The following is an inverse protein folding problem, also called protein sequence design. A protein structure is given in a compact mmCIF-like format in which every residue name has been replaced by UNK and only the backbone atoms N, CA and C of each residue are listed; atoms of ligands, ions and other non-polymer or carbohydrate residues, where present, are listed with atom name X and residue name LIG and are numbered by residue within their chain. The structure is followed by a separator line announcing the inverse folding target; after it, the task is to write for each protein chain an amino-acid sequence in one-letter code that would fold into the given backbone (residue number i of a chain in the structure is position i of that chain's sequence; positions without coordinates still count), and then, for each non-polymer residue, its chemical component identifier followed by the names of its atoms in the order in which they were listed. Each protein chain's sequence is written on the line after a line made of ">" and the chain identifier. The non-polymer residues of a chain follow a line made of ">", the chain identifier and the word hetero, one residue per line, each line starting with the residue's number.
data_IF_724148364927
#
_entry.id   IF_724148364927
#
_cell.length_a   1.000
_cell.length_b   1.000
_cell.length_c   1.000
_cell.angle_alpha   90.00
_cell.angle_beta   90.00
_cell.angle_gamma   90.00
#
_symmetry.space_group_name_H-M   'P 1'
#
loop_
_entity.id
_entity.type
_entity.pdbx_description
1 polymer ?
#
# COMPACT_ATOMS: atom_id res chain seq x y z
N UNK A 1 -14.93 11.04 -2.08
CA UNK A 1 -13.51 11.37 -2.24
C UNK A 1 -12.94 9.65 -1.59
N UNK A 2 -11.81 9.58 -2.42
CA UNK A 2 -11.01 7.82 -2.40
C UNK A 2 -10.82 7.60 -1.22
N UNK A 3 -11.15 7.17 0.11
CA UNK A 3 -10.01 6.69 1.23
C UNK A 3 -10.36 5.48 1.40
N UNK A 4 -9.26 4.56 2.44
CA UNK A 4 -9.43 3.39 2.92
C UNK A 4 -9.93 3.52 4.59
N UNK A 5 -10.76 2.71 4.43
CA UNK A 5 -11.31 2.87 6.19
C UNK A 5 -9.60 2.82 7.33
N UNK A 6 -9.91 3.97 8.21
CA UNK A 6 -8.96 3.96 9.18
C UNK A 6 -8.44 2.30 9.95
N UNK A 7 -7.30 3.02 10.03
CA UNK A 7 -6.26 1.27 10.88
C UNK A 7 -6.50 0.16 10.29
N UNK A 8 -6.48 0.18 8.59
CA UNK A 8 -6.47 -0.93 8.01
C UNK A 8 -5.57 -1.23 6.71
N UNK A 9 -4.99 -2.03 6.53
CA UNK A 9 -4.49 -2.75 5.26
C UNK A 9 -4.81 -3.34 4.62
N UNK A 10 -4.47 -3.32 2.83
CA UNK A 10 -5.21 -3.89 2.14
C UNK A 10 -3.90 -4.04 1.26
N UNK A 11 -4.39 -5.37 0.49
CA UNK A 11 -3.24 -6.17 -0.62
C UNK A 11 -4.71 -6.32 -1.46
N UNK A 12 -4.27 -5.54 -2.93
CA UNK A 12 -5.15 -5.86 -4.16
C UNK A 12 -3.83 -7.31 -4.66
N UNK A 13 -4.45 -7.55 -5.61
CA UNK A 13 -3.78 -8.92 -5.97
C UNK A 13 -3.89 -9.03 -7.53
N UNK A 14 -3.20 -9.16 -8.29
CA UNK A 14 -3.67 -10.14 -9.71
C UNK A 14 -2.83 -11.34 -9.56
N UNK A 15 -3.27 -12.42 -10.52
CA UNK A 15 -2.96 -13.73 -10.84
C UNK A 15 -3.50 -14.77 -9.52
N UNK A 16 -3.98 -14.25 -8.55
CA UNK A 16 -4.51 -15.28 -7.77
C UNK A 16 -5.68 -15.14 -6.96
N UNK A 17 -6.55 -15.67 -7.01
CA UNK A 17 -7.95 -15.64 -6.31
C UNK A 17 -7.56 -15.99 -4.84
N UNK A 18 -9.31 -14.97 -4.59
CA UNK A 18 -9.27 -14.50 -3.40
C UNK A 18 -9.23 -16.03 -2.62
N UNK A 19 -10.26 -17.19 -2.65
CA UNK A 19 -9.46 -18.20 -1.88
C UNK A 19 -7.59 -18.82 -1.78
N UNK A 20 -6.92 -18.35 -2.80
CA UNK A 20 -5.84 -18.98 -2.46
C UNK A 20 -4.50 -17.80 -1.56
N UNK A 21 -5.36 -16.34 -2.09
CA UNK A 21 -4.58 -15.41 -1.89
C UNK A 21 -5.38 -15.42 0.17
N UNK A 22 -6.41 -15.52 0.46
CA UNK A 22 -6.64 -15.77 1.92
C UNK A 22 -6.18 -16.79 2.77
N UNK A 23 -5.82 -18.04 1.90
CA UNK A 23 -5.23 -19.30 2.86
C UNK A 23 -3.41 -18.75 2.77
N UNK A 24 -2.75 -17.87 1.70
CA UNK A 24 -1.46 -17.57 1.81
C UNK A 24 -1.54 -16.87 3.21
N UNK A 25 -2.17 -16.08 3.65
CA UNK A 25 -2.11 -14.71 4.53
C UNK A 25 -2.74 -15.47 5.93
N UNK A 26 -3.72 -16.71 6.11
CA UNK A 26 -3.97 -16.99 7.04
C UNK A 26 -3.23 -18.18 7.46
N UNK A 27 -2.09 -19.10 6.42
CA UNK A 27 -1.29 -20.03 7.08
C UNK A 27 0.00 -19.13 7.37
N UNK A 28 0.05 -18.09 7.11
CA UNK A 28 1.35 -17.13 7.83
C UNK A 28 0.69 -16.49 9.23
N UNK A 29 -0.40 -16.66 9.72
CA UNK A 29 -0.87 -16.41 10.77
C UNK A 29 -1.86 -15.02 10.63
N UNK A 30 -1.86 -14.83 9.47
CA UNK A 30 -2.92 -13.08 9.29
C UNK A 30 -3.91 -13.56 8.99
N UNK A 31 -4.71 -13.76 9.28
CA UNK A 31 -6.22 -13.99 8.75
C UNK A 31 -6.97 -12.64 8.64
N UNK A 32 -7.23 -13.00 7.16
CA UNK A 32 -8.41 -11.79 6.16
C UNK A 32 -9.41 -11.21 6.70
N UNK A 33 -9.81 -10.28 7.38
CA UNK A 33 -10.91 -9.43 7.64
C UNK A 33 -11.65 -9.10 6.87
N UNK A 34 -11.72 -8.85 5.53
CA UNK A 34 -12.47 -9.15 4.69
C UNK A 34 -11.78 -9.12 3.13
N UNK A 35 -12.77 -9.53 2.42
CA UNK A 35 -12.12 -10.16 1.01
C UNK A 35 -13.25 -10.34 -0.06
N UNK A 36 -12.19 -9.88 -1.75
CA UNK A 36 -13.29 -9.92 -2.83
C UNK A 36 -12.41 -9.93 -4.09
N UNK A 37 -13.28 -9.77 -5.49
CA UNK A 37 -12.29 -9.95 -6.64
C UNK A 37 -13.29 -8.94 -7.75
N UNK A 38 -12.69 -8.11 -7.88
CA UNK A 38 -13.08 -6.75 -8.80
C UNK A 38 -12.11 -6.18 -9.66
N UNK A 39 -12.44 -5.59 -11.40
CA UNK A 39 -11.46 -5.37 -12.15
C UNK A 39 -10.39 -5.83 -12.07
N UNK A 40 -10.38 -7.39 -12.15
CA UNK A 40 -9.21 -8.31 -12.07
C UNK A 40 -8.29 -8.04 -10.85
N UNK A 41 -8.62 -7.49 -10.04
CA UNK A 41 -8.01 -7.73 -8.93
C UNK A 41 -9.19 -8.53 -7.62
N UNK A 42 -8.02 -9.39 -6.91
CA UNK A 42 -8.24 -10.00 -5.92
C UNK A 42 -7.62 -9.01 -4.88
N UNK A 43 -8.87 -8.62 -4.02
CA UNK A 43 -8.25 -7.89 -2.70
C UNK A 43 -8.88 -8.30 -1.22
N UNK A 44 -8.02 -8.15 -0.30
CA UNK A 44 -8.08 -8.72 1.21
C UNK A 44 -8.04 -7.39 2.08
N UNK A 45 -8.23 -7.39 3.38
CA UNK A 45 -8.23 -6.21 4.13
C UNK A 45 -7.86 -7.63 5.15
N UNK A 46 -6.73 -6.60 6.44
CA UNK A 46 -6.39 -6.45 7.94
C UNK A 46 -6.42 -5.67 8.62
N UNK A 47 -6.81 -5.87 9.83
CA UNK A 47 -6.98 -4.69 10.71
C UNK A 47 -6.01 -4.47 11.33
N UNK A 48 -5.70 -2.91 11.03
CA UNK A 48 -4.13 -2.43 11.58
C UNK A 48 -3.98 -2.19 13.13
N UNK A 49 -3.82 -3.22 13.87
CA UNK A 49 -4.50 -3.07 15.57
C UNK A 49 -2.99 -1.58 16.05
N UNK A 50 -3.47 -0.92 17.09
CA UNK A 50 -2.57 -0.17 17.88
C UNK A 50 -2.04 -0.67 18.82
N UNK A 51 -0.35 -1.08 18.36
CA UNK A 51 0.85 -0.86 19.17
C UNK A 51 1.52 -2.17 19.21
N UNK A 52 2.77 -2.22 20.12
CA UNK A 52 3.48 -3.35 19.72
C UNK A 52 2.98 -4.48 20.56
N UNK A 53 3.02 -5.21 19.57
CA UNK A 53 2.77 -6.68 20.93
C UNK A 53 1.03 -6.89 20.58
N UNK A 54 -0.07 -6.19 19.59
CA UNK A 54 -0.98 -6.75 18.79
C UNK A 54 -0.86 -6.73 17.47
N UNK A 55 -0.54 -8.44 17.20
CA UNK A 55 -0.43 -9.16 15.66
C UNK A 55 -1.74 -8.50 15.47
N UNK A 56 -1.88 -8.23 13.64
CA UNK A 56 -0.61 -8.82 13.05
C UNK A 56 0.34 -7.23 12.63
N UNK A 57 1.46 -7.61 12.80
CA UNK A 57 2.61 -7.25 12.55
C UNK A 57 2.56 -6.56 10.99
N UNK A 58 2.34 -4.73 10.90
CA UNK A 58 2.05 -4.28 9.74
C UNK A 58 3.28 -4.41 8.90
N UNK A 59 4.76 -4.93 8.94
CA UNK A 59 5.59 -5.21 7.98
C UNK A 59 5.38 -6.35 7.81
N UNK A 60 5.10 -7.66 8.36
CA UNK A 60 4.64 -8.76 8.07
C UNK A 60 3.56 -9.33 6.73
N UNK A 61 2.66 -8.13 6.70
CA UNK A 61 1.50 -8.25 6.11
C UNK A 61 2.45 -7.66 4.80
N UNK A 62 2.75 -6.40 5.30
CA UNK A 62 3.17 -6.14 3.74
C UNK A 62 4.60 -6.55 3.06
N UNK A 63 5.03 -7.27 4.43
CA UNK A 63 6.62 -8.22 3.49
C UNK A 63 5.73 -9.54 2.62
N UNK A 64 4.69 -10.09 3.59
CA UNK A 64 3.93 -11.63 2.73
C UNK A 64 2.73 -10.51 1.48
N UNK A 65 2.50 -9.93 1.20
CA UNK A 65 1.87 -8.73 0.14
C UNK A 65 3.44 -8.98 -0.83
N UNK A 66 4.37 -8.56 -0.53
CA UNK A 66 5.83 -8.85 -1.39
C UNK A 66 6.15 -10.29 -1.81
N UNK A 67 6.05 -11.23 -1.03
CA UNK A 67 6.34 -12.63 -0.69
C UNK A 67 4.95 -13.28 -2.10
N UNK A 68 4.09 -12.87 -2.02
CA UNK A 68 2.95 -13.49 -2.69
C UNK A 68 3.19 -13.38 -4.26
N UNK A 69 4.53 -12.37 -4.69
CA UNK A 69 4.45 -11.84 -6.53
C UNK A 69 6.00 -12.28 -6.40
N UNK A 70 6.90 -13.63 -5.53
CA UNK A 70 8.04 -14.13 -5.83
C UNK A 70 7.97 -15.85 -5.35
N UNK A 71 9.38 -16.36 -5.44
CA UNK A 71 9.59 -17.39 -5.85
C UNK A 71 8.69 -18.70 -4.48
N UNK A 72 8.30 -18.03 -3.37
CA UNK A 72 7.98 -18.58 -2.38
C UNK A 72 6.37 -18.93 -2.15
N UNK A 73 5.65 -17.84 -3.07
CA UNK A 73 4.02 -17.95 -3.44
C UNK A 73 3.49 -18.33 -4.93
N UNK A 74 4.60 -18.08 -5.71
CA UNK A 74 4.49 -18.03 -6.84
C UNK A 74 3.36 -18.75 -7.39
N UNK A 75 4.31 -20.15 -7.25
CA UNK A 75 3.49 -21.07 -7.84
C UNK A 75 2.24 -21.65 -7.46
N UNK A 76 1.76 -21.02 -6.13
CA UNK A 76 0.17 -20.65 -6.21
C UNK A 76 -0.65 -20.10 -6.98
N UNK A 77 -0.03 -19.23 -8.02
CA UNK A 77 -1.03 -18.37 -8.99
C UNK A 77 -1.54 -19.37 -9.51
N UNK A 78 -3.10 -19.28 -9.54
CA UNK A 78 -4.24 -20.11 -9.90
C UNK A 78 -4.70 -19.13 -10.64
N UNK A 79 -4.52 -18.31 -11.25
CA UNK A 79 -4.88 -17.20 -12.72
C UNK A 79 -4.14 -17.08 -13.71
N UNK A 80 -4.42 -16.77 -14.64
CA UNK A 80 -3.87 -16.21 -16.32
C UNK A 80 -2.83 -14.88 -15.89
N UNK A 81 -3.51 -14.24 -15.32
CA UNK A 81 -2.77 -13.18 -15.03
C UNK A 81 -1.35 -13.40 -14.82
N UNK A 82 -0.46 -12.32 -14.58
CA UNK A 82 1.25 -12.42 -13.90
C UNK A 82 0.97 -11.61 -12.89
N UNK A 83 1.54 -12.08 -11.46
CA UNK A 83 1.46 -11.70 -10.09
C UNK A 83 1.73 -10.19 -9.97
N UNK A 84 1.16 -9.58 -9.37
CA UNK A 84 1.70 -8.21 -9.06
C UNK A 84 0.78 -7.81 -7.86
N UNK A 85 1.29 -7.26 -6.89
CA UNK A 85 0.61 -6.54 -5.43
C UNK A 85 0.83 -4.95 -6.00
N UNK A 86 -0.55 -4.60 -4.88
CA UNK A 86 -0.90 -3.04 -4.55
C UNK A 86 -0.59 -3.04 -3.24
N UNK A 87 -0.16 -2.71 -2.05
CA UNK A 87 -0.16 -2.64 -0.81
C UNK A 87 -0.62 -1.30 -0.02
N UNK A 88 -2.11 -1.25 0.58
CA UNK A 88 -1.90 0.48 1.09
C UNK A 88 -2.13 -0.04 2.37
N UNK A 89 -1.76 0.98 3.19
CA UNK A 89 -2.27 1.19 5.16
C UNK A 89 -2.72 2.73 5.01
N UNK A 90 -4.12 2.42 5.73
CA UNK A 90 -4.41 4.28 6.59
C UNK A 90 -4.17 3.98 7.53
N UNK A 91 -2.83 3.29 8.25
CA UNK A 91 -2.35 3.67 9.25
C UNK A 91 -1.58 5.34 9.59
N UNK A 92 -1.50 6.15 10.60
CA UNK A 92 -1.35 7.59 10.85
C UNK A 92 0.06 7.13 10.57
N UNK A 93 0.83 8.44 10.23
CA UNK A 93 2.55 8.90 9.64
C UNK A 93 2.76 8.50 11.50
N UNK A 94 4.21 7.24 11.49
CA UNK A 94 5.16 7.12 12.47
C UNK A 94 5.11 8.64 12.92
N UNK A 95 5.22 9.06 14.22
CA UNK A 95 5.82 9.48 14.95
C UNK A 95 7.39 9.07 15.52
N UNK A 96 7.56 8.24 15.10
CA UNK A 96 8.96 7.67 15.60
C UNK A 96 10.29 8.57 14.69
N UNK A 97 11.39 8.71 15.28
CA UNK A 97 12.67 9.18 14.88
C UNK A 97 12.66 9.54 13.19
N UNK A 98 12.86 8.01 13.57
CA UNK A 98 13.43 7.92 11.96
C UNK A 98 12.22 7.10 11.10
N UNK A 99 10.96 7.82 11.12
CA UNK A 99 10.04 7.78 10.29
C UNK A 99 9.83 8.92 9.37
N UNK A 100 10.41 10.01 10.20
CA UNK A 100 10.73 11.14 9.41
C UNK A 100 11.51 11.68 8.40
N UNK A 101 12.60 10.57 8.33
CA UNK A 101 13.60 10.70 7.89
C UNK A 101 13.96 9.83 6.06
N UNK A 102 13.03 8.76 5.86
CA UNK A 102 14.01 7.72 5.13
C UNK A 102 13.17 6.49 4.04
N UNK A 103 13.60 5.91 3.21
CA UNK A 103 13.41 5.16 2.28
C UNK A 103 13.55 3.36 3.08
N UNK A 104 13.02 3.71 4.42
CA UNK A 104 13.17 2.58 5.14
C UNK A 104 12.03 2.30 5.53
N UNK A 105 11.52 0.80 5.87
CA UNK A 105 10.46 0.41 6.26
C UNK A 105 10.54 0.91 7.76
N UNK A 106 9.81 1.48 8.74
CA UNK A 106 10.37 2.74 9.79
C UNK A 106 9.89 1.61 11.17
N UNK A 107 8.92 1.21 11.40
CA UNK A 107 9.41 0.25 12.33
C UNK A 107 8.00 -1.08 11.81
N UNK A 108 8.59 -2.46 13.05
CA UNK A 108 7.31 -3.51 12.20
C UNK A 108 5.90 -3.22 12.61
N UNK A 109 5.64 -1.91 13.43
CA UNK A 109 4.28 -1.87 13.69
C UNK A 109 3.96 -0.48 12.82
N UNK A 110 4.89 0.02 11.87
CA UNK A 110 4.12 0.81 10.85
C UNK A 110 4.66 0.91 9.65
N UNK A 111 4.34 -0.22 8.42
CA UNK A 111 4.54 -0.34 7.26
C UNK A 111 4.27 1.04 6.16
N UNK A 112 5.44 0.97 5.01
CA UNK A 112 4.56 1.79 4.18
C UNK A 112 3.86 2.31 3.68
N UNK A 113 2.83 3.12 3.58
CA UNK A 113 1.66 3.62 3.27
C UNK A 113 1.43 2.74 1.73
N UNK A 114 2.08 3.24 1.04
CA UNK A 114 2.08 2.96 -0.32
C UNK A 114 3.09 1.79 -0.59
N UNK A 115 2.80 0.15 -1.35
CA UNK A 115 4.02 -0.54 -2.08
C UNK A 115 3.23 -1.08 -2.57
N UNK A 116 3.91 -1.38 -4.01
CA UNK A 116 3.92 -2.19 -5.71
C UNK A 116 4.46 -3.09 -5.35
N UNK A 117 4.52 -3.91 -5.92
CA UNK A 117 5.70 -5.01 -5.56
C UNK A 117 5.05 -5.80 -6.87
N UNK A 118 5.94 -6.95 -7.71
CA UNK A 118 6.34 -8.09 -8.68
C UNK A 118 7.90 -8.56 -8.87
N UNK A 119 7.42 -9.96 -9.25
CA UNK A 119 8.19 -10.75 -9.15
C UNK A 119 8.88 -11.04 -7.92
N UNK A 120 8.51 -10.66 -7.00
CA UNK A 120 9.14 -11.07 -5.57
C UNK A 120 9.84 -9.58 -4.94
N UNK A 121 10.12 -8.45 -5.48
CA UNK A 121 10.34 -7.16 -5.29
C UNK A 121 9.67 -6.48 -5.26
N UNK A 122 9.74 -5.06 -4.29
CA UNK A 122 9.02 -4.29 -4.42
C UNK A 122 9.75 -3.15 -5.22
N UNK A 123 9.13 -2.56 -5.89
CA UNK A 123 9.36 -1.83 -7.72
C UNK A 123 8.94 -0.37 -7.17
N UNK A 124 7.81 0.47 -6.47
CA UNK A 124 7.82 1.36 -5.56
C UNK A 124 6.99 1.48 -4.31
N UNK A 125 7.30 2.71 -3.67
CA UNK A 125 7.17 2.51 -2.35
C UNK A 125 7.34 4.12 -1.60
N UNK A 126 6.03 4.45 -0.70
CA UNK A 126 6.95 5.79 -0.26
C UNK A 126 5.63 5.79 1.20
N UNK A 127 5.75 6.84 1.98
CA UNK A 127 4.40 7.20 2.95
C UNK A 127 3.76 8.32 1.60
N UNK A 128 1.97 8.27 2.50
CA UNK A 128 1.79 9.40 1.58
C UNK A 128 1.18 10.67 2.89
N UNK A 129 1.21 11.76 2.29
CA UNK A 129 0.54 13.22 2.93
C UNK A 129 1.77 13.90 3.69
N UNK A 130 2.07 15.10 3.38
CA UNK A 130 2.70 15.91 4.34
C UNK A 130 4.38 15.77 3.90
N UNK A 131 4.01 16.19 1.61
CA UNK A 131 5.32 15.61 1.47
C UNK A 131 5.99 14.76 1.31
N UNK A 132 5.61 13.77 2.24
CA UNK A 132 6.93 12.28 2.00
C UNK A 132 7.12 11.79 1.03
N UNK A 133 5.83 11.67 0.00
CA UNK A 133 6.34 11.50 -1.57
C UNK A 133 7.39 12.07 -2.17
N UNK A 134 7.85 12.98 -1.52
CA UNK A 134 9.01 12.96 -1.85
C UNK A 134 10.53 12.44 -1.41
N UNK A 135 10.56 11.87 -0.58
CA UNK A 135 11.00 10.41 -0.39
C UNK A 135 10.86 8.69 -0.48
N UNK A 136 10.45 9.07 -1.67
CA UNK A 136 10.29 7.47 -2.66
C UNK A 136 11.13 6.84 -3.23
N UNK A 137 11.22 5.45 -2.83
CA UNK A 137 11.46 4.69 -3.89
C UNK A 137 11.29 4.17 -5.22
N UNK A 138 11.41 4.25 -6.56
CA UNK A 138 11.01 3.70 -7.30
C UNK A 138 10.35 4.86 -8.21
N UNK A 139 10.61 4.78 -9.85
CA UNK A 139 9.93 6.05 -10.53
C UNK A 139 8.49 5.80 -10.93
N UNK A 140 7.62 4.95 -10.46
CA UNK A 140 6.18 4.44 -10.75
C UNK A 140 5.59 5.65 -9.97
N UNK A 141 4.45 6.37 -10.73
CA UNK A 141 3.65 7.20 -10.58
C UNK A 141 4.47 9.19 -10.44
N UNK A 142 5.60 8.98 -10.58
CA UNK A 142 6.84 10.09 -10.40
C UNK A 142 5.99 11.29 -11.82
N UNK A 143 5.80 10.95 -12.56
CA UNK A 143 4.40 11.91 -13.72
C UNK A 143 3.28 12.41 -13.10
N UNK A 144 2.40 11.71 -12.80
CA UNK A 144 1.05 11.98 -12.06
C UNK A 144 1.42 12.85 -10.97
N UNK A 145 2.91 12.40 -9.86
CA UNK A 145 2.55 13.30 -8.87
C UNK A 145 3.43 14.46 -8.81
N UNK A 146 4.59 14.41 -10.01
CA UNK A 146 5.05 15.93 -10.66
C UNK A 146 3.45 16.81 -11.23
N UNK A 147 2.85 16.30 -11.94
CA UNK A 147 1.69 16.94 -12.36
C UNK A 147 0.81 17.46 -11.88
N UNK A 148 0.80 16.50 -10.46
CA UNK A 148 -0.27 17.27 -9.59
C UNK A 148 0.09 18.44 -7.88
N UNK A 149 1.90 18.36 -8.49
CA UNK A 149 2.33 19.48 -7.87
C UNK A 149 2.83 18.63 -5.86
N UNK A 150 2.63 17.20 -5.89
CA UNK A 150 2.78 16.77 -4.43
C UNK A 150 4.55 16.53 -4.39
N UNK A 151 5.22 16.12 -5.79
CA UNK A 151 6.69 16.18 -5.66
C UNK A 151 7.22 17.29 -6.34
N UNK A 152 8.35 17.41 -6.07
CA UNK A 152 9.23 18.48 -6.89
C UNK A 152 9.98 19.58 -6.46
N UNK A 153 10.97 20.17 -7.50
CA UNK A 153 12.37 20.78 -6.65
C UNK A 153 11.46 22.24 -6.30
N UNK A 154 10.10 22.98 -7.08
CA UNK A 154 9.25 23.89 -6.54
C UNK A 154 7.94 22.86 -6.63
N UNK A 155 7.50 22.92 -5.67
CA UNK A 155 6.27 22.55 -4.90
C UNK A 155 5.33 23.66 -4.72
N UNK A 156 4.79 24.77 -5.52
CA UNK A 156 4.03 25.71 -4.99
C UNK A 156 2.70 25.62 -4.46
N UNK A 157 2.22 24.17 -4.49
CA UNK A 157 0.71 24.05 -3.90
C UNK A 157 1.12 23.80 -2.18
N UNK A 158 2.41 23.46 -1.71
CA UNK A 158 2.22 23.29 -0.19
C UNK A 158 3.25 24.50 0.30
N UNK A 159 3.28 25.58 -0.64
CA UNK A 159 4.00 26.94 -0.12
C UNK A 159 2.42 27.86 -0.24
N UNK A 160 1.57 27.83 -1.18
CA UNK A 160 0.48 28.48 -1.02
C UNK A 160 -0.51 27.77 -0.23
N UNK A 161 -0.40 26.37 0.36
CA UNK A 161 -1.07 25.76 1.14
C UNK A 161 -0.39 24.52 1.87
N UNK A 162 0.19 24.80 3.65
CA UNK A 162 1.35 23.89 3.58
C UNK A 162 0.55 22.92 4.35
N UNK A 163 -1.16 22.87 4.23
CA UNK A 163 -1.79 21.54 4.03
C UNK A 163 -2.69 20.82 2.86
N UNK A 164 -2.27 21.71 1.87
CA UNK A 164 -2.51 20.84 0.27
C UNK A 164 -2.75 19.27 0.18
N UNK A 165 -2.16 19.03 0.96
CA UNK A 165 -2.35 16.96 0.68
C UNK A 165 -1.63 16.12 2.46
N UNK A 166 -1.87 16.66 3.67
CA UNK A 166 -1.31 16.69 4.56
C UNK A 166 -1.90 15.43 4.69
N UNK A 167 -2.62 14.94 4.36
CA UNK A 167 -3.60 12.83 4.94
C UNK A 167 -3.49 11.87 3.91
N UNK A 168 -3.03 12.59 2.41
CA UNK A 168 -2.44 11.85 1.48
C UNK A 168 -3.75 11.33 0.55
N UNK A 169 -4.36 12.43 0.79
CA UNK A 169 -6.20 11.69 0.02
C UNK A 169 -6.10 12.19 -1.69
N UNK A 170 -5.28 13.22 -2.13
CA UNK A 170 -4.62 13.27 -3.19
C UNK A 170 -3.66 12.03 -4.47
N UNK A 171 -2.99 11.82 -3.12
CA UNK A 171 -2.25 10.73 -3.32
C UNK A 171 -2.89 9.26 -3.77
N UNK A 172 -3.65 9.10 -2.52
CA UNK A 172 -4.33 8.10 -2.78
C UNK A 172 -5.16 7.56 -4.45
N UNK A 173 -5.60 9.06 -4.51
CA UNK A 173 -6.33 8.92 -5.12
C UNK A 173 -5.55 8.93 -6.97
N UNK A 174 -4.56 8.75 -7.01
CA UNK A 174 -3.15 9.11 -8.44
C UNK A 174 -3.29 7.50 -8.26
N UNK A 175 -2.58 6.76 -7.21
CA UNK A 175 -2.70 5.47 -7.18
C UNK A 175 -3.84 4.72 -7.27
N UNK A 176 -5.10 4.58 -7.11
CA UNK A 176 -6.00 3.84 -7.05
C UNK A 176 -6.97 4.14 -9.05
N UNK A 177 -6.41 5.14 -9.48
CA UNK A 177 -6.85 5.83 -10.61
C UNK A 177 -5.64 4.74 -11.72
N UNK A 178 -4.45 4.89 -11.20
CA UNK A 178 -2.89 4.36 -12.33
C UNK A 178 -3.21 3.04 -12.24
N UNK A 179 -3.78 2.55 -10.68
CA UNK A 179 -4.05 0.86 -10.85
C UNK A 179 -5.46 0.28 -10.98
N UNK A 180 -6.00 1.10 -11.37
CA UNK A 180 -7.59 1.19 -11.47
C UNK A 180 -7.78 0.13 -9.95
N UNK A 181 -8.02 0.72 -9.20
CA UNK A 181 -8.19 -0.20 -8.29
C UNK A 181 -9.30 -0.08 -7.66
N UNK A 182 -10.55 -1.31 -7.60
CA UNK A 182 -11.56 -1.49 -7.35
C UNK A 182 -12.09 -0.65 -5.98
N UNK A 183 -13.28 -0.40 -6.06
CA UNK A 183 -14.13 0.03 -4.60
C UNK A 183 -15.09 -1.25 -4.67
N UNK A 184 -15.52 -2.16 -3.11
CA UNK A 184 -14.51 -1.82 -2.12
C UNK A 184 -13.05 -2.73 -2.37
N UNK A 185 -12.20 -2.80 -1.43
CA UNK A 185 -11.77 -2.18 -0.22
C UNK A 185 -12.21 -0.41 0.04
N UNK A 186 -11.76 0.50 -1.25
CA UNK A 186 -11.43 1.59 -1.45
C UNK A 186 -12.93 2.29 -0.91
N UNK A 187 -13.31 3.72 0.09
CA UNK A 187 -14.82 3.94 -0.13
C UNK A 187 -14.83 5.00 -1.07
N UNK A 188 -15.29 5.39 -2.33
CA UNK A 188 -15.35 6.56 -3.26
C UNK A 188 -16.60 7.51 -2.47
#
# INVERSE_FOLDING_TARGET
>A
MIRLPPSTYATFCKGMSLPTLSAVFAEAGHPVSAGGRSSGWTWVTHDAGPGPGSDPDGFSVVALATYVTGFRYADRADLSEPVETVFLASTPACACAHGQNYMVPHCDAHPFQFVHSRGGFEQTYFNMGGRRESRRSGDLLVRELLDAGIVGRDTPAYEADPGFNADGALTLRIIADHFRLPSPPLLV
#
